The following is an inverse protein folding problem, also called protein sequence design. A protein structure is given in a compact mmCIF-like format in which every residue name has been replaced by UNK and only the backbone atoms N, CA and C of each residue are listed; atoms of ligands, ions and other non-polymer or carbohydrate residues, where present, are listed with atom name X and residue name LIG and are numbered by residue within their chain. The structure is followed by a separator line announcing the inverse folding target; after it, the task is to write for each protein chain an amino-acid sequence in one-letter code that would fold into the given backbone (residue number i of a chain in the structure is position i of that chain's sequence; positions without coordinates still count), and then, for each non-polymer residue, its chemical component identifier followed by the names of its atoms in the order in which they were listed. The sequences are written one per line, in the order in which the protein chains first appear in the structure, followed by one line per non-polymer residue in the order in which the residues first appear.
data_IF_145952142810
#
_entry.id   IF_145952142810
#
_cell.length_a   1.000
_cell.length_b   1.000
_cell.length_c   1.000
_cell.angle_alpha   90.00
_cell.angle_beta   90.00
_cell.angle_gamma   90.00
#
_symmetry.space_group_name_H-M   'P 1'
#
loop_
_entity.id
_entity.type
_entity.pdbx_description
1 polymer ?
#
# COMPACT_ATOMS: atom_id res chain seq x y z
N UNK A 1 17.46 -30.58 82.32
CA UNK A 1 17.61 -29.83 83.33
C UNK A 1 19.39 -29.74 83.56
N UNK A 2 19.66 -28.31 83.83
CA UNK A 2 18.45 -26.84 84.31
C UNK A 2 18.64 -25.57 83.29
N UNK A 3 17.58 -24.58 83.37
CA UNK A 3 17.90 -23.67 83.27
C UNK A 3 19.23 -23.44 84.27
N UNK A 4 19.42 -21.88 83.84
CA UNK A 4 18.44 -20.35 83.86
C UNK A 4 18.84 -19.38 83.40
N UNK A 5 17.72 -18.23 82.56
CA UNK A 5 18.38 -16.99 82.43
C UNK A 5 18.99 -16.36 83.70
N UNK A 6 19.43 -15.03 83.42
CA UNK A 6 18.60 -13.69 83.38
C UNK A 6 19.08 -12.55 82.45
N UNK A 7 18.21 -11.61 81.88
CA UNK A 7 17.87 -10.23 81.95
C UNK A 7 19.01 -9.40 82.27
N UNK A 8 19.15 -8.89 81.08
CA UNK A 8 19.67 -7.04 81.30
C UNK A 8 18.73 -6.07 80.33
N UNK A 9 17.69 -5.08 80.46
CA UNK A 9 17.19 -4.25 79.82
C UNK A 9 18.42 -2.85 79.72
N UNK A 10 18.29 -2.25 78.64
CA UNK A 10 18.65 -0.88 78.50
C UNK A 10 18.18 -0.22 77.51
N UNK A 11 17.01 0.64 78.23
CA UNK A 11 16.09 1.79 77.40
C UNK A 11 17.44 2.95 76.60
N UNK A 12 17.10 3.34 76.04
CA UNK A 12 17.34 4.49 75.25
C UNK A 12 17.49 4.70 74.17
N UNK A 13 16.85 5.36 73.73
CA UNK A 13 17.09 6.95 72.54
C UNK A 13 16.47 6.64 71.61
N UNK A 14 14.80 7.52 71.27
CA UNK A 14 14.29 7.60 70.64
C UNK A 14 15.29 9.25 69.70
N UNK A 15 15.81 8.80 68.75
CA UNK A 15 15.73 9.95 68.07
C UNK A 15 14.49 10.50 67.45
N UNK A 16 14.19 11.86 67.38
CA UNK A 16 13.55 12.15 66.29
C UNK A 16 13.72 12.67 65.18
N UNK A 17 13.80 12.10 64.22
CA UNK A 17 13.94 12.60 62.88
C UNK A 17 13.32 13.66 62.41
N UNK A 18 13.64 14.80 62.11
CA UNK A 18 13.37 16.15 61.76
C UNK A 18 12.47 15.55 60.37
N UNK A 19 11.24 16.29 60.28
CA UNK A 19 10.57 16.50 59.41
C UNK A 19 10.92 17.72 58.83
N UNK A 20 11.36 17.31 57.43
CA UNK A 20 11.96 18.22 56.13
C UNK A 20 10.67 18.61 55.36
N UNK A 21 10.42 19.77 55.14
CA UNK A 21 9.19 20.01 54.08
C UNK A 21 9.47 19.42 52.73
N UNK A 22 8.85 18.36 52.04
CA UNK A 22 8.92 17.88 50.86
C UNK A 22 8.56 19.00 50.38
N UNK A 23 9.85 19.55 49.34
CA UNK A 23 9.41 20.42 48.21
C UNK A 23 8.73 19.81 47.14
N UNK A 24 7.11 19.91 47.46
CA UNK A 24 6.59 19.37 45.72
C UNK A 24 6.84 20.13 44.65
N UNK A 25 8.10 19.41 44.02
CA UNK A 25 8.24 20.82 42.44
C UNK A 25 7.05 20.81 41.84
N UNK A 26 6.59 21.56 42.03
CA UNK A 26 5.39 22.48 41.02
C UNK A 26 5.58 22.38 39.64
N UNK A 27 5.61 21.04 39.21
CA UNK A 27 5.36 21.58 37.17
C UNK A 27 4.69 21.89 36.95
N UNK A 28 5.11 23.57 36.65
CA UNK A 28 4.15 24.73 36.27
C UNK A 28 3.50 23.90 35.16
N UNK A 29 2.28 23.68 34.68
CA UNK A 29 1.80 23.16 33.38
C UNK A 29 1.53 24.57 32.70
N UNK A 30 2.31 24.79 31.80
CA UNK A 30 2.53 25.62 30.75
C UNK A 30 1.24 25.11 30.23
N UNK A 31 0.10 25.94 30.37
CA UNK A 31 -1.28 26.11 29.51
C UNK A 31 -1.00 26.64 27.82
N UNK A 32 -1.19 25.94 26.89
CA UNK A 32 -0.86 26.10 25.32
C UNK A 32 -2.03 27.37 25.38
N UNK A 33 -1.38 28.70 24.41
CA UNK A 33 -2.17 29.68 24.52
C UNK A 33 -3.10 29.27 23.46
N UNK A 34 -3.85 30.27 23.16
CA UNK A 34 -5.02 30.08 22.05
C UNK A 34 -4.51 30.56 20.50
N UNK A 35 -3.75 31.52 20.58
CA UNK A 35 -2.75 32.02 19.67
C UNK A 35 -1.68 31.68 19.13
N UNK A 36 -1.35 30.49 20.18
CA UNK A 36 -0.14 29.51 19.83
C UNK A 36 -0.36 28.19 19.04
N UNK A 37 -1.59 28.09 19.26
CA UNK A 37 -2.54 27.05 18.57
C UNK A 37 -3.06 27.59 17.35
N UNK A 38 -3.94 28.60 16.78
CA UNK A 38 -3.95 29.21 15.80
C UNK A 38 -2.85 29.42 14.71
N UNK A 39 -1.69 29.95 15.06
CA UNK A 39 -0.10 30.28 14.32
C UNK A 39 -0.04 28.67 14.26
N UNK A 40 -0.33 27.52 14.94
CA UNK A 40 -0.02 26.31 14.47
C UNK A 40 -0.58 25.23 12.97
N UNK A 41 -2.17 26.13 13.20
CA UNK A 41 -3.12 25.71 12.48
C UNK A 41 -3.16 26.71 11.33
N UNK A 42 -2.89 27.49 10.93
CA UNK A 42 -2.01 27.81 10.24
C UNK A 42 -0.59 28.00 9.10
N UNK A 43 0.20 27.30 10.00
CA UNK A 43 1.22 26.86 9.29
C UNK A 43 0.98 25.51 8.68
N UNK A 44 0.57 24.85 9.73
CA UNK A 44 -0.50 23.46 9.20
C UNK A 44 -1.17 23.57 7.81
N UNK A 45 -1.78 24.42 7.92
CA UNK A 45 -3.12 24.70 6.69
C UNK A 45 -1.70 25.20 5.40
N UNK A 46 -0.96 25.85 5.53
CA UNK A 46 -0.25 26.19 4.74
C UNK A 46 0.64 25.22 4.13
N UNK A 47 1.23 24.28 5.03
CA UNK A 47 2.25 23.48 4.39
C UNK A 47 1.33 22.06 3.52
N UNK A 48 -0.06 21.79 4.02
CA UNK A 48 -1.11 20.80 3.67
C UNK A 48 -1.42 21.34 2.43
N UNK A 49 -1.67 22.60 2.25
CA UNK A 49 -2.02 23.19 0.65
C UNK A 49 -1.03 23.08 -0.09
N UNK A 50 0.52 23.25 0.08
CA UNK A 50 1.55 23.09 -0.60
C UNK A 50 1.97 21.45 -1.05
N UNK A 51 2.13 20.85 0.15
CA UNK A 51 2.25 19.06 0.03
C UNK A 51 1.50 18.36 -0.54
N UNK A 52 0.23 18.85 -0.47
CA UNK A 52 -0.78 17.88 -1.31
C UNK A 52 -1.04 17.33 -2.84
N UNK A 53 -1.22 18.45 -3.19
CA UNK A 53 -1.29 18.50 -4.68
C UNK A 53 -0.01 17.51 -5.37
N UNK A 54 1.16 18.03 -4.75
CA UNK A 54 2.20 17.05 -5.62
C UNK A 54 2.75 15.64 -5.06
N UNK A 55 1.68 15.62 -3.52
CA UNK A 55 1.90 13.88 -3.42
C UNK A 55 0.58 13.39 -4.38
N UNK A 56 -0.54 13.67 -4.39
CA UNK A 56 -1.85 13.74 -4.87
C UNK A 56 -1.00 12.89 -6.56
N UNK A 57 -0.06 13.70 -7.52
CA UNK A 57 0.71 14.18 -8.79
C UNK A 57 1.53 12.75 -8.38
N UNK A 58 2.30 12.70 -7.54
CA UNK A 58 3.10 11.73 -7.43
C UNK A 58 2.90 10.22 -7.77
N UNK A 59 1.51 9.74 -6.79
CA UNK A 59 0.59 8.55 -6.77
C UNK A 59 0.37 8.25 -8.11
N UNK A 60 -0.64 8.67 -8.49
CA UNK A 60 -0.82 8.79 -10.01
C UNK A 60 0.15 8.69 -11.46
N UNK A 61 1.12 9.09 -10.92
CA UNK A 61 2.86 8.71 -12.48
C UNK A 61 2.70 7.16 -11.74
N UNK A 62 2.93 6.95 -10.32
CA UNK A 62 3.50 5.48 -10.19
C UNK A 62 2.29 4.46 -10.62
N UNK A 63 0.98 4.94 -10.43
CA UNK A 63 -0.12 3.99 -10.59
C UNK A 63 0.25 3.58 -11.96
N UNK A 64 0.28 4.55 -13.46
CA UNK A 64 0.69 4.22 -14.36
C UNK A 64 1.91 3.47 -14.92
N UNK A 65 2.88 3.91 -13.92
CA UNK A 65 4.13 2.90 -13.80
C UNK A 65 3.68 1.62 -13.89
N UNK A 66 2.78 1.35 -12.54
CA UNK A 66 2.19 -0.30 -12.45
C UNK A 66 1.64 -0.76 -13.92
N UNK A 67 0.51 0.01 -14.33
CA UNK A 67 0.15 -0.74 -15.01
C UNK A 67 0.56 -0.55 -16.33
N UNK A 68 1.76 0.27 -16.78
CA UNK A 68 2.29 -0.25 -17.73
C UNK A 68 3.48 -1.42 -17.88
N UNK A 69 3.55 -1.11 -16.63
CA UNK A 69 4.45 -3.02 -16.55
C UNK A 69 3.79 -4.08 -16.76
N UNK A 70 2.59 -4.09 -15.93
CA UNK A 70 1.74 -5.10 -16.36
C UNK A 70 1.20 -5.50 -17.62
N UNK A 71 1.01 -4.44 -18.43
CA UNK A 71 0.78 -4.68 -19.36
C UNK A 71 1.61 -5.32 -20.47
N UNK A 72 3.09 -4.78 -20.29
CA UNK A 72 4.00 -5.34 -20.15
C UNK A 72 4.53 -7.04 -20.38
N UNK A 73 3.87 -7.12 -19.10
CA UNK A 73 3.90 -8.71 -18.29
C UNK A 73 2.47 -9.59 -18.78
N UNK A 74 1.67 -8.70 -19.43
CA UNK A 74 0.38 -9.92 -20.14
C UNK A 74 0.97 -10.00 -21.59
N UNK A 75 1.51 -9.24 -22.02
CA UNK A 75 1.97 -9.26 -23.01
C UNK A 75 3.21 -10.22 -23.64
N UNK A 76 4.10 -10.29 -22.92
CA UNK A 76 5.04 -11.61 -22.44
C UNK A 76 4.58 -13.06 -22.72
N UNK A 77 3.19 -13.01 -21.49
CA UNK A 77 2.66 -14.31 -20.92
C UNK A 77 1.57 -14.62 -22.61
N UNK A 78 1.17 -13.29 -23.22
CA UNK A 78 0.22 -13.93 -24.39
C UNK A 78 1.29 -14.17 -25.87
N UNK A 79 2.33 -13.81 -25.58
CA UNK A 79 3.58 -14.38 -26.46
C UNK A 79 3.82 -15.56 -26.77
N UNK A 80 4.02 -15.92 -24.97
CA UNK A 80 4.58 -17.43 -24.69
C UNK A 80 3.20 -18.41 -24.73
N UNK A 81 1.73 -18.06 -24.45
CA UNK A 81 0.96 -18.80 -25.06
C UNK A 81 0.53 -18.73 -26.68
N UNK A 82 1.05 -17.55 -27.49
CA UNK A 82 1.42 -18.16 -29.06
C UNK A 82 2.41 -18.76 -29.23
N UNK A 83 3.52 -19.28 -28.63
CA UNK A 83 4.48 -20.17 -28.82
C UNK A 83 3.75 -21.82 -28.88
N UNK A 84 3.44 -22.18 -27.72
CA UNK A 84 2.52 -23.22 -27.28
C UNK A 84 1.47 -23.54 -28.78
N UNK A 85 0.62 -22.83 -28.51
CA UNK A 85 -0.79 -22.53 -29.01
C UNK A 85 -0.47 -22.66 -30.70
N UNK A 86 -0.08 -21.41 -30.80
CA UNK A 86 0.32 -21.20 -32.68
C UNK A 86 -0.64 -19.66 -32.58
N UNK A 87 -1.51 -19.33 -32.24
CA UNK A 87 -2.57 -17.86 -31.82
C UNK A 87 -2.44 -17.35 -30.87
N UNK A 88 -2.79 -16.08 -30.84
CA UNK A 88 -3.35 -15.83 -29.22
C UNK A 88 -4.45 -15.80 -28.99
N UNK A 89 -5.32 -16.18 -27.57
CA UNK A 89 -6.70 -16.05 -27.71
C UNK A 89 -7.65 -15.03 -28.00
N UNK A 90 -8.56 -15.88 -28.56
CA UNK A 90 -9.58 -14.86 -29.04
C UNK A 90 -10.01 -13.98 -27.70
N UNK A 91 -10.88 -13.05 -28.54
CA UNK A 91 -11.61 -12.24 -27.70
C UNK A 91 -12.57 -13.12 -26.62
N UNK A 92 -13.49 -13.74 -27.31
CA UNK A 92 -13.83 -14.54 -26.10
C UNK A 92 -13.46 -15.26 -25.62
N UNK A 93 -11.96 -15.94 -25.36
CA UNK A 93 -11.13 -16.51 -24.57
C UNK A 93 -10.65 -15.58 -23.38
N UNK A 94 -10.43 -14.34 -24.21
CA UNK A 94 -9.71 -13.65 -23.13
C UNK A 94 -8.39 -13.66 -22.71
N UNK A 95 -7.86 -12.84 -21.36
CA UNK A 95 -7.19 -12.55 -20.55
C UNK A 95 -6.97 -14.11 -19.47
N UNK A 96 -8.41 -14.76 -19.53
CA UNK A 96 -8.21 -15.79 -18.47
C UNK A 96 -7.72 -17.23 -19.16
N UNK A 97 -7.25 -17.20 -20.45
CA UNK A 97 -6.64 -18.27 -21.33
C UNK A 97 -4.89 -18.42 -20.74
N UNK A 98 -4.49 -17.63 -19.89
CA UNK A 98 -2.97 -17.45 -19.53
C UNK A 98 -3.25 -17.96 -18.19
N UNK A 99 -4.71 -18.14 -17.77
CA UNK A 99 -4.26 -18.78 -16.24
C UNK A 99 -5.02 -20.47 -16.49
N UNK A 100 -6.20 -20.31 -17.39
CA UNK A 100 -6.98 -21.05 -17.38
C UNK A 100 -6.88 -21.97 -18.73
N UNK A 101 -7.00 -23.26 -18.83
CA UNK A 101 -6.85 -24.08 -20.40
C UNK A 101 -8.30 -23.54 -20.91
N UNK A 102 -8.22 -23.04 -21.88
CA UNK A 102 -9.61 -23.05 -22.87
C UNK A 102 -9.84 -24.27 -23.38
N UNK A 103 -11.18 -24.24 -23.77
CA UNK A 103 -12.13 -25.52 -23.89
C UNK A 103 -11.61 -25.83 -25.78
N UNK A 104 -11.13 -27.26 -25.97
CA UNK A 104 -10.60 -27.53 -26.50
C UNK A 104 -9.01 -26.96 -27.75
N UNK A 105 -8.02 -26.75 -26.62
CA UNK A 105 -7.09 -26.14 -26.99
C UNK A 105 -6.01 -26.92 -26.42
N UNK A 106 -5.71 -28.74 -26.92
CA UNK A 106 -4.89 -29.18 -26.41
C UNK A 106 -3.43 -29.22 -26.44
N UNK A 107 -3.01 -27.91 -27.39
CA UNK A 107 -1.61 -27.57 -26.96
C UNK A 107 -1.17 -26.32 -25.66
N UNK A 108 -2.23 -25.79 -25.49
CA UNK A 108 -2.40 -25.54 -23.76
C UNK A 108 -1.20 -25.79 -22.88
N UNK A 109 0.30 -25.12 -23.12
CA UNK A 109 1.37 -25.81 -21.73
C UNK A 109 0.83 -24.87 -20.52
N UNK A 110 0.52 -23.83 -20.40
CA UNK A 110 0.19 -23.03 -18.99
C UNK A 110 0.18 -23.59 -17.67
N UNK A 111 0.06 -22.67 -16.77
CA UNK A 111 -0.43 -21.48 -16.92
C UNK A 111 0.86 -20.30 -17.11
N UNK A 112 0.62 -19.31 -17.69
CA UNK A 112 1.60 -18.75 -18.17
C UNK A 112 1.56 -17.14 -17.42
N UNK A 113 1.05 -17.29 -16.49
CA UNK A 113 1.22 -16.47 -15.06
C UNK A 113 1.05 -17.31 -13.77
N UNK A 114 2.07 -16.74 -12.88
CA UNK A 114 2.53 -17.70 -11.55
C UNK A 114 1.44 -16.88 -10.48
N UNK A 115 0.60 -16.59 -10.92
CA UNK A 115 -0.70 -15.69 -10.04
C UNK A 115 -2.20 -15.39 -10.65
N UNK A 116 -2.96 -15.23 -10.00
CA UNK A 116 -4.27 -14.83 -10.78
C UNK A 116 -4.25 -13.64 -11.61
N UNK A 117 -4.78 -13.12 -12.70
CA UNK A 117 -4.81 -11.89 -13.28
C UNK A 117 -5.15 -11.47 -12.37
N UNK A 118 -3.92 -9.87 -12.48
CA UNK A 118 -4.48 -8.64 -11.24
C UNK A 118 -5.12 -7.73 -12.30
N UNK A 119 -6.00 -7.26 -11.44
CA UNK A 119 -6.80 -5.98 -11.65
C UNK A 119 -5.56 -4.72 -12.32
N UNK A 120 -5.89 -3.84 -13.12
CA UNK A 120 -4.98 -2.77 -13.09
C UNK A 120 -5.10 -1.55 -11.57
N UNK A 121 -4.16 -1.20 -11.09
CA UNK A 121 -4.34 0.25 -10.33
C UNK A 121 -5.43 0.73 -9.61
N UNK A 122 -5.91 1.00 -10.57
CA UNK A 122 -6.91 1.32 -10.34
C UNK A 122 -8.65 0.54 -9.82
N UNK A 123 -8.47 -0.96 -10.03
CA UNK A 123 -9.30 -1.82 -9.51
C UNK A 123 -10.22 -2.33 -10.60
N UNK A 124 -9.31 -2.13 -11.92
CA UNK A 124 -10.41 -2.55 -13.16
C UNK A 124 -9.77 -3.91 -13.78
N UNK A 125 -10.34 -4.18 -14.08
CA UNK A 125 -9.91 -5.60 -15.43
C UNK A 125 -9.48 -4.51 -16.48
N UNK A 126 -8.26 -5.44 -17.54
CA UNK A 126 -7.19 -4.68 -18.62
C UNK A 126 -8.40 -5.55 -19.66
N UNK A 127 -8.77 -4.63 -20.55
CA UNK A 127 -8.98 -4.44 -21.87
C UNK A 127 -8.37 -5.79 -22.65
N UNK A 128 -9.11 -6.37 -23.61
CA UNK A 128 -8.09 -7.05 -24.29
C UNK A 128 -9.29 -7.60 -25.67
N UNK A 129 -8.26 -7.84 -26.93
CA UNK A 129 -9.29 -7.89 -28.48
C UNK A 129 -7.86 -8.47 -28.63
N UNK A 130 -8.35 -9.49 -29.58
CA UNK A 130 -7.86 -10.33 -30.80
C UNK A 130 -8.49 -10.87 -31.57
N UNK A 131 -8.34 -10.66 -33.01
CA UNK A 131 -7.46 -10.00 -33.28
C UNK A 131 -7.98 -8.42 -33.06
N UNK A 132 -6.66 -7.48 -33.21
CA UNK A 132 -6.96 -6.34 -32.26
C UNK A 132 -6.98 -5.48 -33.88
N UNK A 133 -6.95 -4.04 -33.17
CA UNK A 133 -6.79 -2.65 -34.52
C UNK A 133 -5.82 -2.35 -34.70
N UNK A 134 -4.69 -2.33 -33.65
CA UNK A 134 -3.23 -1.96 -33.85
C UNK A 134 -2.34 -2.57 -33.72
N UNK A 135 -2.78 -4.51 -33.58
CA UNK A 135 -1.51 -5.00 -34.19
C UNK A 135 -2.04 -6.85 -34.29
N UNK A 136 -1.76 -7.89 -33.79
CA UNK A 136 -2.18 -9.38 -33.64
C UNK A 136 -3.29 -9.17 -32.49
N UNK A 137 -3.08 -8.33 -31.67
CA UNK A 137 -3.79 -8.08 -29.98
C UNK A 137 -3.72 -6.88 -29.70
N UNK A 138 -4.93 -6.12 -29.30
CA UNK A 138 -4.77 -4.98 -28.35
C UNK A 138 -5.57 -5.30 -27.09
N UNK A 139 -4.29 -4.59 -26.04
CA UNK A 139 -4.62 -4.73 -24.49
C UNK A 139 -4.06 -3.64 -23.84
N UNK A 140 -5.11 -3.34 -23.04
CA UNK A 140 -5.05 -1.92 -22.43
C UNK A 140 -6.02 -1.21 -21.01
N UNK A 141 -5.33 -0.94 -20.19
CA UNK A 141 -6.54 -0.38 -19.03
C UNK A 141 -6.98 1.05 -19.68
N UNK A 142 -8.29 1.00 -18.73
CA UNK A 142 -8.69 2.04 -18.97
C UNK A 142 -8.70 3.50 -18.23
N UNK A 143 -7.34 3.47 -17.20
CA UNK A 143 -6.87 4.10 -16.17
C UNK A 143 -7.68 4.97 -15.47
N UNK A 144 -7.29 5.92 -14.41
CA UNK A 144 -8.26 6.33 -13.50
C UNK A 144 -9.53 6.95 -13.61
N UNK A 145 -9.87 7.30 -14.96
CA UNK A 145 -11.46 7.97 -15.21
C UNK A 145 -12.07 7.32 -15.74
N UNK A 146 -11.61 5.67 -16.06
CA UNK A 146 -12.69 4.63 -16.43
C UNK A 146 -13.07 4.47 -17.97
N UNK A 147 -12.45 5.47 -18.71
CA UNK A 147 -12.78 5.82 -19.67
C UNK A 147 -11.83 5.47 -21.07
N UNK A 148 -12.30 4.24 -21.71
CA UNK A 148 -10.76 4.26 -22.95
C UNK A 148 -10.89 5.13 -23.89
N UNK A 149 -9.58 5.35 -24.14
CA UNK A 149 -9.18 6.68 -24.96
C UNK A 149 -9.11 7.35 -24.36
N UNK A 150 -9.55 8.19 -22.95
CA UNK A 150 -8.70 9.17 -22.37
C UNK A 150 -7.56 9.51 -22.33
N UNK A 151 -7.27 11.01 -22.18
CA UNK A 151 -6.05 11.21 -21.65
C UNK A 151 -5.18 10.81 -20.85
N UNK A 152 -6.06 10.30 -19.92
CA UNK A 152 -5.10 10.04 -18.58
C UNK A 152 -4.84 7.94 -19.21
N UNK A 153 -5.89 7.61 -19.85
CA UNK A 153 -5.40 6.54 -20.44
C UNK A 153 -4.62 6.07 -21.23
N UNK A 154 -3.96 7.27 -21.94
CA UNK A 154 -3.34 7.54 -22.93
C UNK A 154 -1.71 6.61 -22.53
N UNK A 155 -1.20 5.61 -23.62
CA UNK A 155 0.42 4.90 -22.84
C UNK A 155 0.46 3.72 -22.16
N UNK A 156 -1.26 3.90 -21.75
CA UNK A 156 -1.77 2.43 -20.96
C UNK A 156 -2.05 1.06 -21.88
N UNK A 157 -1.82 1.07 -23.29
CA UNK A 157 -1.62 0.48 -23.81
C UNK A 157 -0.48 -0.65 -24.72
N UNK A 158 -0.89 -1.60 -25.72
CA UNK A 158 0.46 -2.13 -26.36
C UNK A 158 1.14 -1.20 -27.45
N UNK A 159 0.30 -0.42 -27.83
CA UNK A 159 0.37 0.03 -29.31
C UNK A 159 0.67 1.35 -29.00
#
# INVERSE_FOLDING_TARGET
MPEPSPIASTAAARAAAPSGPSRLCRIGHRGFTLLELLVVMVILGLLAGYVGPKLFAQIGKSEAKVARAQIDALGKALDQYRLDVGRYPSTAQGLAALTQPPAGEPRWAGPYLARALPPDPWGRPYGYRAPGEHGDYDLWSEGPDGAPGSEAATGLRNW
#
